data_IF_616675825967
#
_entry.id   IF_616675825967
#
_cell.length_a   1.000
_cell.length_b   1.000
_cell.length_c   1.000
_cell.angle_alpha   90.00
_cell.angle_beta   90.00
_cell.angle_gamma   90.00
#
_symmetry.space_group_name_H-M   'P 1'
#
loop_
_entity.id
_entity.type
_entity.pdbx_description
1 polymer ?
#
# COMPACT_ATOMS: atom_id res chain seq x y z
N UNK A 1 20.49 12.14 15.74
CA UNK A 1 20.87 10.74 15.55
C UNK A 1 21.56 10.18 14.25
N UNK A 2 22.75 9.46 14.09
CA UNK A 2 23.17 9.02 12.98
C UNK A 2 21.91 7.77 12.11
N UNK A 3 21.84 7.79 11.19
CA UNK A 3 20.68 6.87 10.63
C UNK A 3 22.03 5.40 11.30
N UNK A 4 20.49 4.58 11.85
CA UNK A 4 21.51 3.21 11.95
C UNK A 4 20.07 1.85 11.21
N UNK A 5 20.59 0.80 11.15
CA UNK A 5 19.52 -0.14 10.40
C UNK A 5 20.10 -1.65 11.03
N UNK A 6 18.85 -2.28 11.49
CA UNK A 6 19.12 -3.87 12.06
C UNK A 6 18.85 -4.49 10.51
N UNK A 7 19.88 -5.72 10.45
CA UNK A 7 20.26 -6.27 8.83
C UNK A 7 19.86 -7.86 9.74
N UNK A 8 20.27 -8.20 10.97
CA UNK A 8 19.63 -9.40 11.69
C UNK A 8 19.61 -9.50 13.23
N UNK A 9 18.60 -10.14 13.18
CA UNK A 9 18.22 -10.52 15.09
C UNK A 9 18.68 -12.12 14.81
N UNK A 10 19.94 -12.77 15.97
CA UNK A 10 19.93 -14.10 16.12
C UNK A 10 20.80 -13.93 17.82
N UNK A 11 20.19 -15.16 18.30
CA UNK A 11 20.98 -15.75 19.53
C UNK A 11 21.28 -14.50 20.69
N UNK A 12 20.08 -13.47 20.82
CA UNK A 12 19.87 -12.45 21.61
C UNK A 12 20.79 -11.49 21.22
N UNK A 13 21.07 -11.34 20.04
CA UNK A 13 22.10 -10.19 19.83
C UNK A 13 21.26 -9.63 18.01
N UNK A 14 21.11 -7.92 18.31
CA UNK A 14 21.05 -7.09 16.66
C UNK A 14 22.36 -6.89 16.40
N UNK A 15 22.32 -7.45 15.12
CA UNK A 15 23.14 -6.95 13.83
C UNK A 15 23.22 -5.74 13.32
N UNK A 16 23.68 -4.25 14.09
CA UNK A 16 22.89 -3.23 13.40
C UNK A 16 24.12 -2.32 12.58
N UNK A 17 23.84 -2.06 11.54
CA UNK A 17 24.08 -0.98 10.76
C UNK A 17 24.30 0.24 10.88
N UNK A 18 25.82 0.79 11.47
CA UNK A 18 25.61 2.04 11.76
C UNK A 18 26.57 2.84 10.65
N UNK A 19 26.72 4.22 11.24
CA UNK A 19 28.01 5.24 10.63
C UNK A 19 29.08 4.63 10.94
N UNK A 20 30.16 3.97 10.06
CA UNK A 20 31.34 3.18 11.12
C UNK A 20 31.95 2.32 10.74
N UNK A 21 30.18 1.20 10.32
CA UNK A 21 29.94 -0.46 10.17
C UNK A 21 29.56 -1.18 11.06
N UNK A 22 29.57 -2.47 11.62
CA UNK A 22 28.52 -3.00 12.18
C UNK A 22 28.69 -2.98 13.55
N UNK A 23 27.83 -3.03 14.18
CA UNK A 23 27.74 -2.82 15.84
C UNK A 23 26.94 -4.25 16.49
N UNK A 24 27.01 -5.25 17.44
CA UNK A 24 26.49 -5.67 17.71
C UNK A 24 25.98 -5.38 18.90
N UNK A 25 24.42 -5.46 19.57
CA UNK A 25 23.38 -5.17 20.58
C UNK A 25 22.85 -6.15 21.38
N UNK A 26 22.84 -6.52 22.53
CA UNK A 26 22.47 -7.55 23.40
C UNK A 26 21.01 -7.04 23.59
N UNK A 27 19.92 -8.11 23.87
CA UNK A 27 18.46 -7.77 24.01
C UNK A 27 18.46 -8.71 25.09
N UNK A 28 17.56 -8.58 26.24
CA UNK A 28 17.10 -9.91 27.13
C UNK A 28 15.43 -9.92 26.74
N UNK A 29 15.02 -8.88 26.00
CA UNK A 29 13.57 -8.77 25.21
C UNK A 29 13.71 -8.07 24.12
N UNK A 30 12.78 -8.56 22.61
CA UNK A 30 12.67 -7.51 21.72
C UNK A 30 11.05 -7.25 21.24
N UNK A 31 11.43 -6.31 20.96
CA UNK A 31 9.85 -5.40 20.71
C UNK A 31 10.36 -5.39 19.40
N UNK A 32 9.47 -5.97 17.84
CA UNK A 32 9.59 -5.57 16.46
C UNK A 32 8.42 -4.79 16.64
N UNK A 33 8.95 -3.12 15.80
CA UNK A 33 7.84 -2.32 15.53
C UNK A 33 8.52 -2.04 14.30
N UNK A 34 9.12 -2.63 13.33
CA UNK A 34 9.26 -2.09 11.94
C UNK A 34 8.52 -1.24 11.44
N UNK A 35 6.85 -1.34 11.47
CA UNK A 35 6.17 -0.84 10.54
C UNK A 35 5.40 -1.82 9.18
N UNK A 36 4.99 -1.16 8.44
CA UNK A 36 5.01 -2.54 6.96
C UNK A 36 5.85 -1.43 5.65
N UNK A 37 5.96 -2.18 4.71
CA UNK A 37 6.25 -1.72 3.51
C UNK A 37 5.15 -2.01 2.28
N UNK A 38 5.10 -1.14 1.31
CA UNK A 38 4.54 -1.68 -0.10
C UNK A 38 5.27 -3.43 -0.76
N UNK A 39 4.36 -4.18 -0.89
CA UNK A 39 4.95 -4.66 -1.76
C UNK A 39 4.52 -4.91 -3.27
N UNK A 40 5.58 -4.85 -3.62
CA UNK A 40 5.79 -4.22 -5.40
C UNK A 40 5.52 -5.03 -6.13
N UNK A 41 4.56 -5.54 -6.83
CA UNK A 41 4.51 -6.89 -7.98
C UNK A 41 5.82 -7.00 -9.05
N UNK A 42 6.32 -7.88 -9.19
CA UNK A 42 7.65 -7.65 -9.52
C UNK A 42 7.06 -8.27 -11.58
N UNK A 43 6.26 -7.07 -12.18
CA UNK A 43 5.70 -7.37 -13.34
C UNK A 43 6.57 -6.70 -14.31
N UNK A 44 6.79 -6.77 -15.71
CA UNK A 44 7.50 -6.03 -16.67
C UNK A 44 6.90 -4.88 -16.85
N UNK A 45 7.74 -3.42 -16.28
CA UNK A 45 7.56 -2.40 -16.79
C UNK A 45 7.31 -1.68 -15.00
N UNK A 46 7.27 -2.36 -13.87
CA UNK A 46 7.28 -2.34 -12.84
C UNK A 46 8.03 -1.11 -11.99
N UNK A 47 9.60 -0.75 -12.93
CA UNK A 47 10.29 0.27 -12.45
C UNK A 47 10.52 1.58 -13.49
N UNK A 48 9.53 1.46 -14.36
CA UNK A 48 9.19 2.48 -15.59
C UNK A 48 9.12 3.71 -14.67
N UNK A 49 9.22 4.80 -15.32
CA UNK A 49 9.43 6.28 -15.05
C UNK A 49 7.63 6.31 -14.89
N UNK A 50 6.95 7.22 -13.77
CA UNK A 50 5.39 7.17 -14.00
C UNK A 50 4.66 6.23 -12.85
N UNK A 51 5.54 4.59 -12.66
CA UNK A 51 5.25 3.89 -11.86
C UNK A 51 5.51 3.69 -10.47
N UNK A 52 4.96 3.98 -9.26
CA UNK A 52 4.40 4.70 -7.96
C UNK A 52 4.29 3.47 -7.27
N UNK A 53 4.91 3.11 -5.77
CA UNK A 53 4.05 2.21 -4.92
C UNK A 53 2.79 3.07 -4.72
N UNK A 54 1.85 2.31 -3.97
CA UNK A 54 0.16 2.95 -3.48
C UNK A 54 1.04 3.36 -2.51
N UNK A 55 1.62 3.03 -1.29
CA UNK A 55 1.88 4.31 -0.31
C UNK A 55 2.47 5.50 -0.81
N UNK A 56 3.21 5.74 -1.52
CA UNK A 56 4.10 6.72 -2.10
C UNK A 56 3.05 7.58 -2.48
N UNK A 57 2.24 7.35 -3.19
CA UNK A 57 0.89 8.28 -4.19
C UNK A 57 0.15 8.35 -2.86
N UNK A 58 0.04 7.77 -1.45
CA UNK A 58 -0.95 7.82 -0.87
C UNK A 58 0.13 9.29 0.14
N UNK A 59 1.33 9.00 0.73
CA UNK A 59 2.29 9.94 1.46
C UNK A 59 1.96 11.51 0.49
N UNK A 60 2.51 11.45 -1.30
CA UNK A 60 2.40 12.54 -2.01
C UNK A 60 0.82 13.30 -1.79
N UNK A 61 0.19 12.41 -1.51
CA UNK A 61 -1.35 13.17 -1.66
C UNK A 61 -1.73 13.96 -0.51
N UNK A 62 -1.35 13.18 0.74
CA UNK A 62 -1.71 13.02 2.15
C UNK A 62 -0.48 14.66 2.60
N UNK A 63 0.85 14.25 2.50
CA UNK A 63 1.38 15.29 3.24
C UNK A 63 2.40 16.68 2.20
N UNK A 64 1.79 16.52 1.01
CA UNK A 64 2.28 17.54 -0.22
C UNK A 64 0.99 18.20 -0.73
N UNK A 65 -0.08 17.36 -0.72
CA UNK A 65 -1.09 18.05 -1.25
C UNK A 65 -1.19 17.66 -3.09
N UNK A 66 -0.08 16.41 -3.48
CA UNK A 66 -0.16 16.37 -4.43
C UNK A 66 -0.46 15.14 -5.22
N UNK A 67 -1.34 14.63 -6.55
CA UNK A 67 -1.66 13.46 -7.15
C UNK A 67 -0.46 13.73 -8.27
N UNK A 68 0.55 11.98 -7.97
CA UNK A 68 1.22 11.63 -8.53
C UNK A 68 0.72 11.37 -10.22
N UNK A 69 1.18 12.64 -11.27
CA UNK A 69 0.62 12.44 -12.63
C UNK A 69 -1.01 12.98 -13.25
N UNK A 70 -0.81 13.19 -14.03
CA UNK A 70 -2.28 13.49 -14.57
C UNK A 70 -3.19 12.54 -14.88
N UNK A 71 -3.06 11.45 -15.43
CA UNK A 71 -4.15 10.18 -15.85
C UNK A 71 -3.70 9.32 -14.74
N UNK A 72 -4.11 8.11 -13.55
CA UNK A 72 -4.08 7.58 -12.66
C UNK A 72 -4.74 6.48 -12.93
N UNK A 73 -3.69 4.99 -13.17
CA UNK A 73 -4.40 3.84 -12.85
C UNK A 73 -3.66 3.42 -11.50
N UNK A 74 -4.16 3.11 -10.52
CA UNK A 74 -4.54 1.98 -9.48
C UNK A 74 -3.87 0.65 -9.37
N UNK A 75 -3.57 -0.12 -9.18
CA UNK A 75 -4.02 -1.43 -9.25
C UNK A 75 -2.44 -2.09 -8.02
N UNK A 76 -3.71 -3.19 -7.74
CA UNK A 76 -3.22 -3.35 -6.24
C UNK A 76 -4.27 -5.01 -5.56
N UNK A 77 -4.18 -4.90 -4.34
CA UNK A 77 -5.40 -5.32 -3.91
C UNK A 77 -5.42 -4.85 -2.21
N UNK A 78 -6.77 -5.01 -1.65
CA UNK A 78 -6.72 -5.00 -0.55
C UNK A 78 -7.42 -3.51 -0.42
N UNK A 79 -8.28 -3.03 1.08
CA UNK A 79 -9.19 -2.19 0.87
C UNK A 79 -8.26 -0.58 1.06
N UNK A 80 -6.77 -0.38 1.23
CA UNK A 80 -6.22 0.42 0.79
C UNK A 80 -6.04 1.19 -0.84
N UNK A 81 -6.40 0.14 -1.41
CA UNK A 81 -6.32 1.12 -3.13
C UNK A 81 -8.08 1.01 -3.14
N UNK A 82 -8.88 0.83 -2.23
CA UNK A 82 -10.36 1.50 -2.22
C UNK A 82 -9.56 2.83 -2.09
N UNK A 83 -9.30 3.35 -0.74
CA UNK A 83 -9.34 4.50 -0.31
C UNK A 83 -8.48 5.21 -0.52
N UNK A 84 -7.38 4.79 -1.32
CA UNK A 84 -6.28 5.48 -2.29
C UNK A 84 -7.27 6.66 -3.34
N UNK A 85 -7.77 5.50 -3.84
CA UNK A 85 -8.51 5.75 -5.20
C UNK A 85 -9.33 7.07 -5.16
N UNK A 86 -10.06 6.78 -3.58
CA UNK A 86 -11.65 7.73 -3.33
C UNK A 86 -10.62 9.18 -2.91
N UNK A 87 -9.35 9.01 -1.87
CA UNK A 87 -9.13 10.06 -1.75
C UNK A 87 -8.09 11.21 -3.00
N UNK A 88 -7.48 10.38 -4.04
CA UNK A 88 -7.73 10.88 -5.02
C UNK A 88 -8.51 11.73 -6.18
N UNK A 89 -9.77 11.02 -6.29
CA UNK A 89 -10.60 11.46 -6.89
C UNK A 89 -11.61 12.79 -6.04
N UNK A 90 -11.22 12.71 -4.50
CA UNK A 90 -12.03 13.68 -3.88
C UNK A 90 -10.74 14.97 -3.82
N UNK A 91 -9.59 14.88 -4.01
CA UNK A 91 -8.74 15.22 -4.35
C UNK A 91 -8.57 16.60 -5.54
N UNK A 92 -9.38 15.50 -6.63
CA UNK A 92 -9.67 16.33 -8.23
C UNK A 92 -8.80 15.61 -8.91
N UNK A 93 -8.42 14.32 -8.45
CA UNK A 93 -7.25 13.77 -10.07
C UNK A 93 -8.13 12.81 -10.93
N UNK A 94 -7.40 12.91 -11.78
CA UNK A 94 -8.13 11.73 -13.20
C UNK A 94 -7.93 10.54 -12.73
N UNK A 95 -8.44 9.51 -11.85
CA UNK A 95 -8.52 8.16 -11.59
C UNK A 95 -8.92 7.50 -12.61
N UNK A 96 -8.68 7.48 -13.68
CA UNK A 96 -9.02 6.18 -14.94
C UNK A 96 -9.16 4.60 -14.62
N UNK A 97 -8.47 4.20 -13.70
CA UNK A 97 -9.57 3.19 -13.07
C UNK A 97 -8.68 2.86 -11.70
N UNK A 98 -9.68 1.68 -11.14
CA UNK A 98 -9.10 1.22 -9.42
C UNK A 98 -9.39 -0.60 -10.43
N UNK A 99 -7.70 -1.29 -10.32
CA UNK A 99 -7.64 -2.79 -10.71
C UNK A 99 -7.02 -3.49 -9.14
N UNK A 100 -8.62 -3.99 -8.94
CA UNK A 100 -7.99 -4.93 -8.00
C UNK A 100 -8.11 -6.41 -8.36
N UNK A 101 -6.76 -7.19 -7.67
CA UNK A 101 -6.49 -7.92 -8.06
C UNK A 101 -7.22 -9.47 -7.36
N UNK A 102 -7.41 -8.90 -6.55
CA UNK A 102 -8.64 -10.38 -5.59
C UNK A 102 -9.89 -10.25 -6.39
N UNK A 103 -10.46 -11.31 -6.88
CA UNK A 103 -11.84 -11.71 -7.13
C UNK A 103 -12.59 -11.29 -6.52
N UNK A 104 -14.06 -11.15 -6.62
CA UNK A 104 -15.03 -10.54 -5.93
C UNK A 104 -15.65 -11.09 -5.14
N UNK A 105 -15.64 -12.62 -5.59
CA UNK A 105 -15.72 -13.94 -4.37
C UNK A 105 -14.80 -13.84 -3.46
N UNK A 106 -13.39 -13.57 -3.34
CA UNK A 106 -12.72 -13.12 -2.10
C UNK A 106 -13.09 -12.30 -1.53
N UNK A 107 -13.43 -10.98 -2.18
CA UNK A 107 -13.90 -9.98 -1.17
C UNK A 107 -14.92 -10.34 -0.49
N UNK A 108 -15.95 -10.87 -0.90
CA UNK A 108 -17.14 -10.78 -0.19
C UNK A 108 -17.09 -11.54 1.22
N UNK A 109 -15.95 -12.85 1.11
CA UNK A 109 -15.56 -14.12 2.08
C UNK A 109 -15.26 -13.20 3.44
N UNK A 110 -15.19 -12.27 3.54
CA UNK A 110 -14.70 -11.76 4.41
C UNK A 110 -16.46 -10.72 5.52
N UNK A 111 -16.99 -10.76 4.71
CA UNK A 111 -18.48 -9.88 5.13
C UNK A 111 -18.56 -10.16 6.53
N UNK A 112 -18.66 -11.42 6.80
CA UNK A 112 -19.13 -12.07 8.42
C UNK A 112 -18.24 -11.23 9.33
N UNK A 113 -16.73 -11.35 9.06
CA UNK A 113 -15.13 -10.05 9.90
C UNK A 113 -15.94 -8.75 9.48
N UNK A 114 -16.62 -8.17 9.10
CA UNK A 114 -16.80 -6.75 8.79
C UNK A 114 -17.86 -6.51 9.47
N UNK A 115 -19.11 -7.30 9.95
CA UNK A 115 -20.06 -7.27 10.96
C UNK A 115 -19.48 -6.64 11.89
N UNK A 116 -18.61 -6.94 12.71
CA UNK A 116 -18.11 -6.86 14.05
C UNK A 116 -17.33 -4.94 14.48
N UNK A 117 -18.14 -4.30 12.85
CA UNK A 117 -17.50 -2.71 12.92
C UNK A 117 -18.04 -2.47 11.66
N UNK A 118 -19.49 -2.01 11.76
CA UNK A 118 -20.33 -1.84 11.16
C UNK A 118 -20.21 -0.64 10.58
N UNK A 119 -19.75 0.47 11.19
CA UNK A 119 -19.14 1.89 10.64
C UNK A 119 -18.04 2.07 9.66
N UNK A 120 -17.37 1.10 9.98
CA UNK A 120 -16.36 1.13 9.46
C UNK A 120 -16.19 0.66 8.17
N UNK A 121 -16.98 -0.83 7.90
CA UNK A 121 -17.73 -1.32 6.91
C UNK A 121 -18.48 -0.76 5.55
N UNK A 122 -19.49 0.69 6.50
CA UNK A 122 -20.33 1.42 6.28
C UNK A 122 -19.35 2.38 4.94
N UNK A 123 -17.96 3.01 5.61
CA UNK A 123 -17.02 4.02 5.27
C UNK A 123 -16.48 3.01 4.22
N UNK A 124 -16.64 1.50 4.31
CA UNK A 124 -15.65 1.11 3.39
C UNK A 124 -16.16 1.06 1.89
N UNK A 125 -17.74 0.57 2.00
CA UNK A 125 -18.58 0.70 1.01
C UNK A 125 -18.74 2.22 0.43
N UNK A 126 -19.19 3.06 1.06
CA UNK A 126 -19.20 4.72 0.66
C UNK A 126 -18.12 4.73 -0.50
N UNK A 127 -16.35 4.66 -0.09
CA UNK A 127 -15.65 4.72 -0.82
C UNK A 127 -15.87 4.01 -1.98
N UNK A 128 -15.95 2.70 -1.88
CA UNK A 128 -16.44 1.58 -3.00
C UNK A 128 -17.08 2.60 -4.06
N UNK A 129 -18.52 2.73 -3.65
CA UNK A 129 -19.63 3.36 -4.16
C UNK A 129 -19.11 4.51 -5.12
N UNK A 130 -18.31 5.69 -4.34
CA UNK A 130 -17.30 6.54 -5.09
C UNK A 130 -16.45 6.50 -6.05
N UNK A 131 -16.00 5.38 -6.25
CA UNK A 131 -14.96 4.73 -7.26
C UNK A 131 -16.42 4.73 -8.73
N UNK A 132 -17.14 3.98 -8.49
CA UNK A 132 -18.23 3.88 -9.34
C UNK A 132 -17.44 2.88 -10.26
N UNK A 133 -17.65 2.77 -11.73
CA UNK A 133 -17.10 2.29 -12.72
C UNK A 133 -16.22 2.00 -13.26
N UNK A 134 -15.52 2.83 -12.26
CA UNK A 134 -13.66 3.03 -12.51
C UNK A 134 -12.70 1.68 -11.52
N UNK A 135 -13.86 0.64 -10.69
CA UNK A 135 -13.58 -0.50 -10.03
C UNK A 135 -13.73 -1.79 -10.65
N UNK A 136 -12.45 -2.23 -11.08
CA UNK A 136 -12.53 -3.62 -11.55
C UNK A 136 -11.82 -4.66 -10.71
N UNK A 137 -12.92 -5.48 -10.16
CA UNK A 137 -12.16 -6.58 -9.71
C UNK A 137 -11.69 -7.76 -10.27
N UNK A 138 -10.95 -9.23 -9.47
CA UNK A 138 -10.22 -10.26 -10.15
C UNK A 138 -9.72 -9.91 -11.89
N UNK A 139 -8.80 -8.75 -11.70
CA UNK A 139 -8.08 -9.02 -13.01
C UNK A 139 -6.53 -9.34 -12.57
N UNK A 140 -6.20 -9.48 -13.71
CA UNK A 140 -4.64 -10.16 -13.37
C UNK A 140 -3.62 -8.95 -14.00
N UNK A 141 -2.51 -8.64 -13.31
CA UNK A 141 -1.17 -7.79 -13.89
C UNK A 141 -0.53 -8.65 -14.50
N UNK A 142 -0.26 -8.52 -15.90
CA UNK A 142 0.99 -9.51 -16.59
C UNK A 142 2.36 -7.67 -17.03
N UNK A 143 1.87 -7.19 -17.01
CA UNK A 143 2.98 -5.81 -17.83
C UNK A 143 2.21 -4.25 -17.28
N UNK A 144 2.97 -3.82 -17.49
CA UNK A 144 2.77 -1.82 -16.94
C UNK A 144 3.67 -1.52 -17.89
N UNK A 145 2.54 -0.33 -18.96
CA UNK A 145 2.77 0.47 -20.09
C UNK A 145 2.54 1.79 -19.46
N UNK A 146 3.77 2.61 -19.46
CA UNK A 146 3.81 4.05 -18.74
C UNK A 146 3.97 4.77 -19.66
#
# INVERSE_FOLDING_TARGET
RAPSSVIAARDGRLHVLVQGGMQLVSYDRLILATGASDRVAPVPGWQSAGVYSLGAAQIALKAQGVALGRRIVLIGSGPLLTLVGAQLLKAGADVTAVLDTSSWRRQIRGFAGLAARPIVALRGLALRARLGGRYHSGVTLERIEA
#
